data_IF_697215069320
#
_entry.id   IF_697215069320
#
_cell.length_a   1.000
_cell.length_b   1.000
_cell.length_c   1.000
_cell.angle_alpha   90.00
_cell.angle_beta   90.00
_cell.angle_gamma   90.00
#
_symmetry.space_group_name_H-M   'P 1'
#
loop_
_entity.id
_entity.type
_entity.pdbx_description
1 polymer ?
#
# COMPACT_ATOMS: atom_id res chain seq x y z
N UNK A 1 -7.20 12.06 -6.99
CA UNK A 1 -8.43 11.27 -6.12
C UNK A 1 -7.40 11.35 -5.12
N UNK A 2 -7.75 11.45 -3.54
CA UNK A 2 -7.22 11.12 -2.25
C UNK A 2 -7.40 10.59 -1.53
N UNK A 3 -7.48 9.16 -1.34
CA UNK A 3 -7.68 8.17 0.07
C UNK A 3 -7.18 8.01 1.20
N UNK A 4 -7.54 7.62 2.50
CA UNK A 4 -6.46 7.68 3.16
C UNK A 4 -7.23 6.48 4.19
N UNK A 5 -7.15 5.63 4.85
CA UNK A 5 -7.25 4.49 5.64
C UNK A 5 -5.64 4.28 7.35
N UNK A 6 -6.41 4.08 8.24
CA UNK A 6 -5.45 4.03 9.34
C UNK A 6 -5.94 2.60 10.26
N UNK A 7 -4.98 2.35 10.70
CA UNK A 7 -5.14 0.90 12.02
C UNK A 7 -3.77 1.54 12.84
N UNK A 8 -4.33 1.09 14.39
CA UNK A 8 -3.70 0.62 15.01
C UNK A 8 -3.07 -0.74 15.54
N UNK A 9 -1.50 -0.83 15.32
CA UNK A 9 -1.14 -2.53 15.50
C UNK A 9 -0.51 -2.07 16.76
N UNK A 10 -0.65 -3.54 17.27
CA UNK A 10 -0.01 -3.86 18.72
C UNK A 10 1.44 -4.42 18.66
N UNK A 11 2.18 -3.84 17.68
CA UNK A 11 3.98 -4.07 17.38
C UNK A 11 4.81 -2.58 17.53
N UNK A 12 5.72 -2.81 17.80
CA UNK A 12 6.64 -1.30 17.88
C UNK A 12 6.88 -1.12 16.53
N UNK A 13 6.49 0.26 16.17
CA UNK A 13 7.04 1.02 15.13
C UNK A 13 8.03 -0.21 13.77
N UNK A 14 9.33 -0.36 14.10
CA UNK A 14 10.17 -1.18 13.83
C UNK A 14 10.23 -2.65 13.61
N UNK A 15 8.95 -3.74 14.49
CA UNK A 15 8.69 -4.65 14.02
C UNK A 15 7.42 -4.53 12.83
N UNK A 16 6.84 -3.70 13.11
CA UNK A 16 5.55 -3.30 12.18
C UNK A 16 6.13 -2.71 10.74
N UNK A 17 7.39 -1.86 10.58
CA UNK A 17 7.81 -1.80 9.26
C UNK A 17 8.50 -3.15 8.47
N UNK A 18 9.35 -4.04 9.77
CA UNK A 18 9.42 -5.06 8.75
C UNK A 18 8.30 -6.09 8.05
N UNK A 19 7.09 -6.14 9.22
CA UNK A 19 6.16 -6.89 8.44
C UNK A 19 5.60 -5.94 7.53
N UNK A 20 5.93 -5.31 7.50
CA UNK A 20 5.02 -4.12 6.07
C UNK A 20 6.00 -4.26 4.91
N UNK A 21 6.94 -4.25 4.60
CA UNK A 21 8.34 -4.38 3.85
C UNK A 21 8.66 -5.97 3.40
N UNK A 22 7.96 -7.09 4.18
CA UNK A 22 7.77 -8.51 3.23
C UNK A 22 7.34 -8.28 2.36
N UNK A 23 8.04 -7.73 0.89
CA UNK A 23 6.99 -7.35 -0.44
C UNK A 23 6.15 -8.74 -0.36
N UNK A 24 6.82 -9.51 -0.67
CA UNK A 24 5.78 -11.22 -1.29
C UNK A 24 4.90 -11.52 -0.45
N UNK A 25 4.91 -11.36 1.00
CA UNK A 25 3.79 -11.40 2.27
C UNK A 25 2.75 -10.38 2.17
N UNK A 26 2.85 -9.13 0.98
CA UNK A 26 1.66 -8.45 1.08
C UNK A 26 0.62 -8.76 0.41
N UNK A 27 0.52 -9.91 -0.09
CA UNK A 27 -0.96 -10.75 -0.95
C UNK A 27 -1.44 -10.75 0.52
N UNK A 28 -1.21 -11.51 0.93
CA UNK A 28 -1.68 -11.86 2.80
C UNK A 28 -2.78 -10.88 2.82
N UNK A 29 -2.42 -9.67 3.19
CA UNK A 29 -3.58 -8.91 3.98
C UNK A 29 -3.80 -7.74 2.78
N UNK A 30 -3.18 -7.23 1.71
CA UNK A 30 -3.53 -6.43 0.89
C UNK A 30 -4.59 -7.49 -0.21
N UNK A 31 -5.97 -6.95 0.21
CA UNK A 31 -7.05 -7.58 -0.59
C UNK A 31 -7.38 -7.57 -2.14
N UNK A 32 -6.98 -6.61 -3.02
CA UNK A 32 -6.79 -6.82 -4.22
C UNK A 32 -5.70 -7.26 -4.38
N UNK A 33 -4.63 -7.24 -4.13
CA UNK A 33 -3.23 -8.23 -4.45
C UNK A 33 -3.11 -9.10 -4.81
N UNK A 34 -2.83 -9.33 -5.94
CA UNK A 34 -2.79 -11.00 -6.60
C UNK A 34 -1.31 -11.79 -6.59
N UNK A 35 -0.20 -10.31 -6.80
CA UNK A 35 1.22 -10.93 -6.42
C UNK A 35 1.65 -9.51 -6.51
N UNK A 36 3.11 -9.75 -5.54
CA UNK A 36 4.18 -8.89 -5.60
C UNK A 36 5.48 -9.26 -5.65
N UNK A 37 6.21 -8.92 -6.42
CA UNK A 37 7.15 -8.40 -7.33
C UNK A 37 8.50 -8.01 -7.22
N UNK A 38 9.43 -7.91 -6.37
CA UNK A 38 10.76 -7.08 -6.42
C UNK A 38 11.45 -7.03 -8.15
N UNK A 39 11.35 -6.21 -8.79
CA UNK A 39 12.36 -6.22 -10.26
C UNK A 39 13.72 -5.79 -9.50
N UNK A 40 13.90 -5.08 -8.79
CA UNK A 40 15.50 -4.80 -8.42
C UNK A 40 16.11 -5.36 -7.79
N UNK A 41 17.43 -5.12 -7.73
CA UNK A 41 18.30 -6.24 -7.18
C UNK A 41 18.06 -5.94 -5.75
N UNK A 42 18.47 -4.97 -5.27
CA UNK A 42 18.11 -4.57 -4.19
C UNK A 42 16.80 -4.41 -3.35
N UNK A 43 16.33 -5.06 -2.23
CA UNK A 43 15.13 -5.26 -1.68
C UNK A 43 14.82 -4.02 -0.75
N UNK A 44 15.80 -3.44 -1.16
CA UNK A 44 15.23 -1.84 0.61
C UNK A 44 16.11 -0.55 0.23
N UNK A 45 15.34 0.63 0.75
CA UNK A 45 15.92 1.90 -0.11
C UNK A 45 15.58 2.49 -1.14
N UNK A 46 15.49 3.53 -1.55
CA UNK A 46 15.04 4.24 -2.21
C UNK A 46 15.77 3.67 -3.56
N UNK A 47 14.37 3.64 -4.69
CA UNK A 47 14.81 2.98 -6.26
C UNK A 47 14.60 1.25 -6.01
N UNK A 48 13.73 1.20 -5.11
CA UNK A 48 13.32 -0.21 -5.14
C UNK A 48 12.50 0.28 -5.91
N UNK A 49 11.98 -0.99 -7.23
CA UNK A 49 10.83 -1.47 -8.13
C UNK A 49 10.11 -2.49 -7.60
N UNK A 50 9.00 -2.41 -7.52
CA UNK A 50 8.16 -3.71 -7.28
C UNK A 50 7.13 -3.86 -8.00
N UNK A 51 6.51 -5.10 -9.24
CA UNK A 51 5.40 -5.03 -9.81
C UNK A 51 4.04 -5.63 -8.92
N UNK A 52 3.04 -5.11 -9.24
CA UNK A 52 1.99 -5.40 -8.14
C UNK A 52 0.62 -5.87 -9.41
N UNK A 53 0.43 -7.15 -9.52
CA UNK A 53 -0.69 -7.32 -10.03
C UNK A 53 -1.91 -7.25 -8.90
N UNK A 54 -2.81 -6.96 -9.63
CA UNK A 54 -4.14 -6.19 -8.64
C UNK A 54 -5.40 -6.65 -9.48
N UNK A 55 -6.25 -6.86 -8.82
CA UNK A 55 -7.86 -7.41 -8.81
C UNK A 55 -8.54 -5.76 -8.85
N UNK A 56 -9.31 -5.69 -10.38
CA UNK A 56 -10.24 -4.50 -10.74
C UNK A 56 -11.58 -5.28 -10.19
N UNK A 57 -12.62 -4.77 -9.28
CA UNK A 57 -13.86 -5.48 -9.32
C UNK A 57 -13.77 -7.05 -9.55
N UNK A 58 -12.79 -7.56 -8.53
CA UNK A 58 -12.59 -9.21 -9.24
C UNK A 58 -11.71 -9.73 -10.06
N UNK A 59 -11.40 -9.14 -11.16
CA UNK A 59 -11.01 -9.47 -12.25
C UNK A 59 -9.40 -9.11 -11.92
N UNK A 60 -8.35 -9.77 -12.03
CA UNK A 60 -6.79 -9.57 -12.30
C UNK A 60 -6.36 -9.15 -13.54
N UNK A 61 -6.92 -7.42 -13.85
CA UNK A 61 -6.49 -7.17 -14.92
C UNK A 61 -4.98 -6.24 -15.47
N UNK A 62 -4.55 -5.27 -13.84
CA UNK A 62 -4.02 -4.73 -13.56
C UNK A 62 -2.52 -4.67 -12.94
N UNK A 63 -1.33 -4.61 -13.65
CA UNK A 63 -0.30 -4.33 -13.17
C UNK A 63 0.43 -3.16 -13.21
N UNK A 64 0.87 -2.89 -11.64
CA UNK A 64 1.63 -1.70 -11.51
C UNK A 64 2.60 -1.50 -11.45
N UNK A 65 3.70 -0.96 -12.06
CA UNK A 65 4.84 -0.95 -10.86
C UNK A 65 4.96 0.57 -10.24
N UNK A 66 5.88 0.02 -9.58
CA UNK A 66 5.89 0.87 -7.81
C UNK A 66 7.15 1.34 -7.67
N UNK A 67 7.68 2.61 -7.28
CA UNK A 67 9.14 3.20 -7.25
C UNK A 67 9.22 3.51 -5.90
N UNK A 68 10.07 3.02 -4.85
CA UNK A 68 10.04 3.39 -3.90
C UNK A 68 11.01 5.18 -3.73
N UNK A 69 10.52 5.74 -3.67
CA UNK A 69 11.24 7.54 -3.23
C UNK A 69 11.20 8.04 -1.97
N UNK A 70 11.00 7.50 -0.95
CA UNK A 70 11.08 7.84 0.20
C UNK A 70 11.45 6.60 1.19
N UNK A 71 12.15 6.29 1.71
CA UNK A 71 12.55 5.71 2.84
C UNK A 71 12.84 5.39 3.73
N UNK A 72 12.09 5.84 4.91
CA UNK A 72 13.17 6.25 5.99
C UNK A 72 12.26 5.65 7.52
N UNK A 73 12.65 4.61 7.40
CA UNK A 73 12.73 3.21 8.23
C UNK A 73 12.66 3.97 9.60
N UNK A 74 11.53 3.65 11.03
CA UNK A 74 11.02 2.71 10.44
C UNK A 74 9.58 3.21 10.24
N UNK A 75 9.33 4.44 10.07
CA UNK A 75 8.59 5.23 9.54
C UNK A 75 7.87 5.91 8.89
N UNK A 76 8.34 5.80 7.72
CA UNK A 76 8.02 6.37 6.81
C UNK A 76 8.39 5.87 4.93
N UNK A 77 7.17 5.36 4.00
CA UNK A 77 8.15 4.95 2.99
C UNK A 77 6.74 5.46 2.11
N UNK A 78 7.46 6.09 1.32
CA UNK A 78 6.24 6.83 -0.04
C UNK A 78 7.02 5.68 -1.32
N UNK A 79 6.24 5.52 -2.22
CA UNK A 79 6.06 4.93 -3.57
C UNK A 79 5.25 5.61 -5.07
N UNK A 80 6.09 5.93 -5.82
CA UNK A 80 5.44 6.42 -7.04
C UNK A 80 4.64 5.35 -8.19
N UNK A 81 3.26 5.71 -8.12
CA UNK A 81 3.49 4.62 -9.34
C UNK A 81 3.00 5.01 -10.46
N UNK A 82 4.37 4.19 -11.41
CA UNK A 82 4.89 4.28 -12.50
C UNK A 82 3.87 3.36 -13.83
N UNK A 83 2.75 2.97 -13.29
CA UNK A 83 1.64 2.22 -14.22
C UNK A 83 0.92 3.42 -15.17
N UNK A 84 -0.54 2.18 -15.43
CA UNK A 84 -1.48 3.01 -16.23
C UNK A 84 -2.03 3.84 -14.71
N UNK A 85 -2.44 3.70 -13.82
CA UNK A 85 -2.33 4.61 -12.63
C UNK A 85 -1.25 5.63 -12.44
N UNK A 86 -1.28 6.51 -12.24
CA UNK A 86 -0.58 7.68 -11.73
C UNK A 86 -0.47 8.21 -10.16
N UNK A 87 0.55 8.57 -9.62
CA UNK A 87 0.11 8.86 -8.14
C UNK A 87 1.49 8.81 -7.41
N UNK A 88 0.88 8.80 -5.81
CA UNK A 88 2.21 8.48 -4.77
C UNK A 88 0.97 7.66 -3.89
N UNK A 89 1.94 6.27 -3.29
CA UNK A 89 1.41 5.96 -2.08
C UNK A 89 2.31 6.09 -0.82
N UNK A 90 1.82 6.69 0.80
CA UNK A 90 2.24 7.00 1.29
C UNK A 90 1.97 5.67 2.59
N UNK A 91 3.31 5.29 2.88
CA UNK A 91 2.65 4.44 4.66
C UNK A 91 3.57 5.58 5.77
N UNK A 92 2.78 5.84 6.57
CA UNK A 92 3.50 6.51 8.09
C UNK A 92 3.02 5.77 9.22
N UNK A 93 3.91 5.54 9.65
CA UNK A 93 4.15 4.42 11.21
C UNK A 93 4.14 5.21 11.96
N UNK A 94 3.48 5.37 13.07
CA UNK A 94 3.88 6.68 14.26
C UNK A 94 3.83 5.52 15.22
N UNK A 95 4.38 5.94 16.27
CA UNK A 95 4.21 5.24 17.92
C UNK A 95 3.38 5.63 19.02
N UNK A 96 2.33 4.84 18.85
CA UNK A 96 1.23 5.31 19.89
C UNK A 96 1.59 3.78 21.29
N UNK A 97 1.55 4.16 22.32
CA UNK A 97 1.16 3.68 23.41
C UNK A 97 1.87 2.13 23.59
N UNK A 98 3.54 1.87 22.93
CA UNK A 98 3.84 0.91 22.39
C UNK A 98 3.63 0.26 21.34
N UNK A 99 2.74 0.62 20.94
CA UNK A 99 2.42 0.54 19.29
C UNK A 99 2.80 1.19 18.14
N UNK A 100 2.12 0.90 16.89
CA UNK A 100 2.00 1.70 16.12
C UNK A 100 0.61 2.16 15.73
N UNK A 101 0.84 3.27 15.41
CA UNK A 101 -0.36 3.83 14.07
C UNK A 101 0.02 3.53 12.74
N UNK A 102 -0.43 2.95 11.97
CA UNK A 102 -0.40 2.79 11.02
C UNK A 102 -1.55 3.74 9.88
N UNK A 103 -0.89 4.44 8.81
CA UNK A 103 -1.71 5.09 8.12
C UNK A 103 -1.88 4.88 7.01
N UNK A 104 -2.02 4.76 5.49
CA UNK A 104 -1.66 4.14 4.24
C UNK A 104 -2.76 5.50 4.00
N UNK A 105 -1.93 6.32 2.61
CA UNK A 105 -2.50 7.59 1.83
C UNK A 105 -2.14 7.11 0.58
N UNK A 106 -3.55 7.29 -0.23
CA UNK A 106 -3.09 7.14 -1.58
C UNK A 106 -3.45 8.50 -2.47
N UNK A 107 -2.66 8.89 -3.05
CA UNK A 107 -3.31 9.89 -4.29
C UNK A 107 -3.22 9.85 -5.77
N UNK A 108 -3.68 8.99 -6.25
CA UNK A 108 -4.03 8.93 -7.51
C UNK A 108 -4.62 9.84 -8.93
N UNK A 109 -4.26 9.42 -10.13
CA UNK A 109 -4.42 10.07 -10.98
C UNK A 109 -4.28 9.10 -12.27
N UNK A 110 -5.75 8.93 -12.99
CA UNK A 110 -5.45 8.63 -14.45
C UNK A 110 -4.84 9.64 -15.48
N UNK A 111 -4.74 9.21 -17.02
CA UNK A 111 -3.99 9.51 -17.69
C UNK A 111 -4.95 9.82 -18.72
N UNK A 112 -5.97 10.41 -18.08
CA UNK A 112 -7.48 11.02 -19.28
C UNK A 112 -7.95 11.69 -18.75
N UNK A 113 -7.88 12.94 -18.84
CA UNK A 113 -8.53 14.53 -18.32
C UNK A 113 -9.87 14.25 -18.17
N UNK A 114 -10.62 15.12 -17.07
CA UNK A 114 -11.69 14.79 -16.63
C UNK A 114 -12.59 13.82 -15.99
N UNK A 115 -12.66 12.66 -17.45
CA UNK A 115 -12.78 11.45 -17.27
C UNK A 115 -12.16 10.70 -15.95
N UNK A 116 -10.72 10.58 -16.16
CA UNK A 116 -9.93 9.96 -15.19
C UNK A 116 -10.12 10.45 -14.02
N UNK A 117 -10.33 11.61 -13.15
CA UNK A 117 -10.62 11.89 -11.85
C UNK A 117 -11.83 11.56 -11.68
N UNK A 118 -13.05 11.83 -12.67
CA UNK A 118 -14.61 11.00 -12.45
C UNK A 118 -14.56 9.70 -12.67
N UNK A 119 -14.13 8.86 -12.80
CA UNK A 119 -14.03 7.33 -12.55
C UNK A 119 -13.38 7.04 -11.04
N UNK A 120 -11.98 7.64 -10.84
CA UNK A 120 -11.59 7.69 -10.27
C UNK A 120 -12.14 8.25 -8.69
N UNK A 121 -13.32 9.62 -9.18
CA UNK A 121 -13.92 9.91 -7.62
C UNK A 121 -15.31 8.81 -7.89
N UNK A 122 -15.77 8.05 -8.85
CA UNK A 122 -16.74 7.02 -8.18
C UNK A 122 -15.88 5.56 -7.81
N UNK A 123 -14.64 5.43 -7.77
CA UNK A 123 -14.17 4.10 -7.36
C UNK A 123 -13.68 4.52 -5.94
N UNK A 124 -13.16 5.97 -5.71
CA UNK A 124 -12.87 5.82 -4.16
C UNK A 124 -13.81 5.28 -2.98
N UNK A 125 -14.80 5.24 -2.85
CA UNK A 125 -15.75 4.41 -1.78
C UNK A 125 -14.74 3.01 -2.11
N UNK A 126 -14.98 2.34 -2.83
CA UNK A 126 -14.95 0.99 -3.39
C UNK A 126 -13.78 0.75 -2.55
N UNK A 127 -12.40 1.59 -3.33
CA UNK A 127 -11.02 1.88 -2.87
C UNK A 127 -11.20 2.31 -1.09
N UNK A 128 -11.55 2.83 -1.00
CA UNK A 128 -11.20 3.36 0.71
C UNK A 128 -11.95 2.01 1.33
N UNK A 129 -12.86 1.55 1.13
CA UNK A 129 -13.33 -0.29 1.18
C UNK A 129 -12.42 -0.80 1.71
N UNK A 130 -11.86 -1.01 0.15
CA UNK A 130 -10.26 -2.35 0.11
C UNK A 130 -9.46 -2.00 1.06
N UNK A 131 -8.85 -0.72 1.17
CA UNK A 131 -7.96 -0.41 2.51
C UNK A 131 -8.23 -0.25 3.63
N UNK A 132 -9.34 -0.12 4.07
CA UNK A 132 -9.91 -0.32 5.63
C UNK A 132 -9.67 -2.19 5.67
N UNK A 133 -10.74 -3.31 4.55
CA UNK A 133 -10.27 -4.31 4.71
C UNK A 133 -8.87 -4.78 4.63
N UNK A 134 -8.16 -4.46 4.16
CA UNK A 134 -6.60 -5.13 3.55
C UNK A 134 -5.79 -4.54 5.29
N UNK A 135 -6.04 -3.13 6.19
CA UNK A 135 -5.49 -2.98 7.20
C UNK A 135 -6.06 -3.94 8.43
N UNK A 136 -7.12 -4.43 8.10
CA UNK A 136 -7.80 -5.44 9.13
C UNK A 136 -7.29 -6.93 8.92
N UNK A 137 -7.57 -7.35 7.80
CA UNK A 137 -6.22 -8.49 7.28
C UNK A 137 -4.67 -8.57 8.33
N UNK A 138 -4.45 -7.07 7.65
CA UNK A 138 -2.95 -7.01 8.23
C UNK A 138 -3.07 -6.98 10.28
N UNK A 139 -3.95 -6.40 10.48
CA UNK A 139 -4.25 -6.42 12.52
C UNK A 139 -4.17 -7.95 12.41
N UNK A 140 -5.00 -8.51 12.18
CA UNK A 140 -5.06 -9.81 12.24
C UNK A 140 -4.21 -11.51 11.94
N UNK A 141 -3.43 -10.50 11.07
CA UNK A 141 -2.26 -11.61 10.46
C UNK A 141 -1.28 -11.14 11.89
N UNK A 142 -0.72 -9.95 11.91
CA UNK A 142 0.44 -9.73 12.98
C UNK A 142 0.14 -10.40 14.63
N UNK A 143 -1.18 -9.93 14.70
CA UNK A 143 -1.71 -10.28 15.93
C UNK A 143 -1.91 -11.91 16.19
N UNK A 144 -1.79 -13.00 15.05
CA UNK A 144 -2.08 -14.35 15.25
C UNK A 144 -0.71 -14.79 15.35
N UNK A 145 0.17 -14.26 14.46
CA UNK A 145 1.66 -14.61 14.67
C UNK A 145 2.43 -14.37 16.10
N UNK A 146 2.20 -13.70 17.17
CA UNK A 146 2.55 -12.82 17.91
C UNK A 146 2.60 -14.46 18.96
#
# INVERSE_FOLDING_TARGET
>A
MRVSAQIELGLPPAEAWRRLLAWEDQITWIEDAVSVRVLTSHRGGVGVIVAVRTRVLGVPVLTDRLEVTVWDPPRRLVMAHRGLVRGVGEWLLQPLGGGTRFTWTEDLALPIPILGELLLLMYRPFMHRLMRSSLSNLKRMVHQQA
#
